data_IF_983934446653
#
_entry.id   IF_983934446653
#
_cell.length_a   1.000
_cell.length_b   1.000
_cell.length_c   1.000
_cell.angle_alpha   90.00
_cell.angle_beta   90.00
_cell.angle_gamma   90.00
#
_symmetry.space_group_name_H-M   'P 1'
#
loop_
_entity.id
_entity.type
_entity.pdbx_description
1 polymer ?
#
# COMPACT_ATOMS: atom_id res chain seq x y z
N UNK A 1 3.21 1.59 22.22
CA UNK A 1 1.94 0.64 21.54
C UNK A 1 0.96 1.91 20.14
N UNK A 2 0.93 1.37 19.34
CA UNK A 2 0.21 2.16 18.57
C UNK A 2 -1.55 1.48 19.09
N UNK A 3 -1.97 2.70 18.81
CA UNK A 3 -3.85 2.32 19.33
C UNK A 3 -4.10 1.88 18.67
N UNK A 4 -4.95 0.76 18.63
CA UNK A 4 -6.05 0.19 18.39
C UNK A 4 -7.22 0.76 17.77
N UNK A 5 -7.62 0.18 16.59
CA UNK A 5 -8.86 1.12 15.62
C UNK A 5 -10.33 0.98 16.86
N UNK A 6 -10.54 0.34 17.49
CA UNK A 6 -11.53 -0.01 18.69
C UNK A 6 -11.08 1.22 19.74
N UNK A 7 -10.12 1.19 20.11
CA UNK A 7 -9.45 2.24 21.57
C UNK A 7 -9.95 3.66 20.69
N UNK A 8 -9.52 4.01 19.09
CA UNK A 8 -9.63 5.59 18.62
C UNK A 8 -11.03 5.80 18.45
N UNK A 9 -11.81 4.26 18.03
CA UNK A 9 -13.23 4.97 18.11
C UNK A 9 -13.93 5.12 19.12
N UNK A 10 -13.30 4.49 20.24
CA UNK A 10 -14.24 4.77 21.56
C UNK A 10 -13.56 6.25 21.88
N UNK A 11 -12.19 6.58 21.99
CA UNK A 11 -12.14 7.61 22.21
C UNK A 11 -12.63 9.19 21.15
N UNK A 12 -12.82 8.70 20.31
CA UNK A 12 -12.96 10.08 19.49
C UNK A 12 -14.75 10.17 20.12
N UNK A 13 -15.97 9.15 20.18
CA UNK A 13 -16.98 8.89 20.30
C UNK A 13 -17.67 9.85 21.59
N UNK A 14 -16.46 9.14 22.88
CA UNK A 14 -16.68 9.49 24.04
C UNK A 14 -16.35 10.95 24.16
N UNK A 15 -15.34 11.84 23.05
CA UNK A 15 -14.98 12.91 23.40
C UNK A 15 -15.91 13.94 22.80
N UNK A 16 -16.70 13.15 21.36
CA UNK A 16 -16.96 14.05 20.42
C UNK A 16 -18.88 13.77 20.22
N UNK A 17 -19.11 12.96 20.44
CA UNK A 17 -20.58 12.15 19.97
C UNK A 17 -21.01 11.57 21.43
N UNK A 18 -22.84 12.32 21.53
CA UNK A 18 -23.25 11.95 22.57
C UNK A 18 -23.75 10.79 22.88
N UNK A 19 -23.48 9.90 24.10
CA UNK A 19 -23.73 8.45 24.00
C UNK A 19 -24.72 7.57 23.49
N UNK A 20 -26.32 8.22 23.42
CA UNK A 20 -27.02 8.03 22.75
C UNK A 20 -26.84 7.33 20.95
N UNK A 21 -25.42 8.50 20.38
CA UNK A 21 -25.37 8.04 19.26
C UNK A 21 -24.18 6.95 18.90
N UNK A 22 -23.88 6.66 19.79
CA UNK A 22 -22.57 5.53 19.76
C UNK A 22 -22.73 4.42 18.47
N UNK A 23 -23.81 4.20 18.43
CA UNK A 23 -23.95 2.78 17.91
C UNK A 23 -23.72 3.20 16.46
N UNK A 24 -24.63 4.75 15.72
CA UNK A 24 -24.69 5.10 14.54
C UNK A 24 -22.92 5.90 13.95
N UNK A 25 -22.64 6.46 15.02
CA UNK A 25 -21.07 7.24 14.72
C UNK A 25 -20.23 5.83 14.82
N UNK A 26 -19.68 5.03 15.65
CA UNK A 26 -19.45 4.24 15.70
C UNK A 26 -19.41 3.30 14.33
N UNK A 27 -20.54 2.95 13.37
CA UNK A 27 -20.37 2.69 12.07
C UNK A 27 -20.09 3.54 11.12
N UNK A 28 -20.09 4.62 11.39
CA UNK A 28 -20.07 5.45 10.53
C UNK A 28 -18.38 5.95 10.70
N UNK A 29 -17.47 6.08 11.43
CA UNK A 29 -16.13 5.51 11.78
C UNK A 29 -15.40 4.64 11.19
N UNK A 30 -15.79 3.88 11.36
CA UNK A 30 -15.52 2.42 10.57
C UNK A 30 -15.66 1.89 9.04
N UNK A 31 -16.94 2.94 8.61
CA UNK A 31 -16.55 3.11 7.61
C UNK A 31 -16.01 3.82 6.88
N UNK A 32 -15.89 4.93 7.60
CA UNK A 32 -14.79 6.17 7.38
C UNK A 32 -13.14 5.87 7.19
N UNK A 33 -12.64 4.85 7.88
CA UNK A 33 -11.37 4.42 8.18
C UNK A 33 -11.16 3.19 7.09
N UNK A 34 -12.40 2.34 6.91
CA UNK A 34 -12.12 1.92 5.75
C UNK A 34 -12.13 2.38 4.31
N UNK A 35 -13.17 3.54 3.94
CA UNK A 35 -13.06 3.88 3.03
C UNK A 35 -11.50 4.67 2.87
N UNK A 36 -11.10 5.60 3.96
CA UNK A 36 -9.68 6.18 4.21
C UNK A 36 -8.76 5.27 3.79
N UNK A 37 -8.44 3.88 4.06
CA UNK A 37 -7.83 2.90 3.66
C UNK A 37 -8.10 2.20 1.97
N UNK A 38 -8.75 2.18 1.42
CA UNK A 38 -9.32 2.43 0.21
C UNK A 38 -9.07 3.49 -0.36
N UNK A 39 -8.41 4.70 -0.29
CA UNK A 39 -7.97 6.40 -0.87
C UNK A 39 -6.61 5.95 -1.02
N UNK A 40 -5.51 4.75 -0.15
CA UNK A 40 -4.32 5.32 -0.11
C UNK A 40 -4.08 4.10 -1.49
N UNK A 41 -3.20 4.67 -2.44
CA UNK A 41 -2.53 4.47 -3.97
C UNK A 41 -1.76 3.42 -3.75
N UNK A 42 -0.81 3.81 -2.29
CA UNK A 42 0.04 2.87 -1.72
C UNK A 42 -0.58 0.99 -1.34
N UNK A 43 -0.23 -0.53 -2.27
CA UNK A 43 -0.13 -1.58 -1.89
C UNK A 43 0.88 -1.69 -1.24
N UNK A 44 0.38 -2.78 -0.58
CA UNK A 44 1.49 -3.54 0.10
C UNK A 44 1.64 -4.84 -0.56
N UNK A 45 3.17 -4.76 -0.88
CA UNK A 45 3.66 -6.11 -1.60
C UNK A 45 2.92 -7.59 -0.95
N UNK A 46 2.97 -7.29 0.32
CA UNK A 46 2.19 -8.94 0.95
C UNK A 46 0.65 -9.19 0.02
N UNK A 47 0.11 -7.51 0.13
CA UNK A 47 -1.42 -7.75 -0.31
C UNK A 47 -1.45 -8.11 -1.62
N UNK A 48 -0.75 -7.40 -2.70
CA UNK A 48 -0.74 -7.81 -4.16
C UNK A 48 0.37 -7.19 -4.57
N UNK A 49 1.30 -8.18 -5.38
CA UNK A 49 2.32 -7.44 -6.15
C UNK A 49 1.77 -7.03 -7.70
N UNK A 50 2.67 -6.16 -8.38
CA UNK A 50 2.33 -5.60 -9.69
C UNK A 50 2.36 -6.62 -10.78
N UNK A 51 1.30 -5.89 -11.44
CA UNK A 51 0.45 -7.33 -12.33
C UNK A 51 1.54 -7.39 -13.51
N UNK A 52 1.57 -8.61 -13.99
CA UNK A 52 2.76 -9.33 -14.97
C UNK A 52 2.11 -10.10 -15.68
N UNK A 53 2.16 -10.59 -17.06
CA UNK A 53 1.49 -11.78 -17.53
C UNK A 53 1.37 -13.10 -16.98
N UNK A 54 0.84 -13.50 -16.61
CA UNK A 54 0.53 -15.11 -16.31
C UNK A 54 1.79 -15.82 -16.81
N UNK A 55 1.57 -16.11 -18.23
CA UNK A 55 2.03 -17.15 -19.10
C UNK A 55 3.61 -16.91 -19.47
N UNK A 56 3.62 -15.44 -19.28
CA UNK A 56 5.25 -14.80 -19.95
C UNK A 56 5.95 -14.92 -18.03
N UNK A 57 6.69 -16.06 -18.02
CA UNK A 57 7.76 -16.23 -16.72
C UNK A 57 8.79 -15.03 -16.78
N UNK A 58 9.04 -14.73 -17.87
CA UNK A 58 10.26 -13.65 -18.08
C UNK A 58 9.93 -12.25 -18.07
N UNK A 59 8.65 -11.81 -18.17
CA UNK A 59 7.91 -10.87 -18.49
C UNK A 59 8.08 -9.71 -16.85
N UNK A 60 8.38 -8.57 -17.32
CA UNK A 60 8.14 -7.75 -16.13
C UNK A 60 7.30 -7.53 -15.59
N UNK A 61 6.80 -6.18 -14.59
CA UNK A 61 5.82 -5.26 -14.75
C UNK A 61 6.00 -3.92 -15.15
N UNK A 62 4.84 -3.32 -15.79
CA UNK A 62 5.21 -1.67 -16.33
C UNK A 62 6.31 -1.17 -14.53
N UNK A 63 6.71 -0.41 -15.15
CA UNK A 63 7.52 0.95 -13.79
C UNK A 63 6.25 1.19 -12.99
N UNK A 64 6.46 0.76 -11.66
CA UNK A 64 5.77 1.38 -10.72
C UNK A 64 6.59 2.10 -9.46
N UNK A 65 5.97 3.07 -8.56
CA UNK A 65 6.47 4.09 -7.72
C UNK A 65 6.69 2.63 -5.75
N UNK A 66 8.05 2.84 -6.02
CA UNK A 66 7.93 1.69 -4.75
C UNK A 66 9.11 2.56 -3.33
N UNK A 67 8.32 2.18 -2.04
CA UNK A 67 9.01 2.18 -1.26
C UNK A 67 9.29 1.34 -0.41
N UNK A 68 11.04 0.92 -0.47
CA UNK A 68 11.77 0.18 0.33
C UNK A 68 11.62 -0.13 1.49
N UNK A 69 10.79 -0.97 2.27
CA UNK A 69 10.79 -1.17 4.17
C UNK A 69 12.41 -1.18 4.46
N UNK A 70 12.96 -1.78 4.07
CA UNK A 70 14.45 -1.72 4.53
C UNK A 70 15.27 -0.53 4.35
N UNK A 71 14.92 0.14 3.24
CA UNK A 71 16.02 1.68 3.28
C UNK A 71 15.43 2.50 4.56
N UNK A 72 14.38 2.12 4.99
CA UNK A 72 14.05 3.54 6.30
C UNK A 72 13.88 4.73 5.58
N UNK A 73 13.70 5.09 4.31
CA UNK A 73 13.90 6.29 3.69
C UNK A 73 12.51 6.63 3.17
N UNK A 74 11.58 7.16 2.95
CA UNK A 74 10.48 7.13 2.82
C UNK A 74 10.65 7.67 0.80
N UNK A 75 11.83 7.95 0.49
CA UNK A 75 11.75 8.25 -1.24
C UNK A 75 11.48 7.42 -1.77
N UNK A 76 10.11 7.60 -2.78
CA UNK A 76 9.70 6.12 -3.59
C UNK A 76 10.87 6.45 -4.91
N UNK A 77 10.68 5.08 -5.74
CA UNK A 77 11.72 4.80 -6.24
C UNK A 77 11.16 4.12 -7.61
N UNK A 78 11.53 4.48 -8.96
CA UNK A 78 10.70 4.04 -10.13
C UNK A 78 11.43 2.75 -10.27
N UNK A 79 10.94 1.28 -9.93
CA UNK A 79 11.21 0.25 -9.68
C UNK A 79 10.07 -0.83 -10.92
N UNK A 80 10.60 -1.92 -10.87
CA UNK A 80 9.78 -3.26 -11.62
C UNK A 80 9.55 -4.19 -10.95
N UNK A 81 8.25 -5.09 -11.12
CA UNK A 81 8.24 -6.21 -10.14
C UNK A 81 9.14 -7.49 -11.39
N UNK A 82 10.06 -8.07 -11.33
CA UNK A 82 10.83 -8.75 -11.64
C UNK A 82 10.00 -10.22 -11.42
N UNK A 83 8.65 -10.63 -11.75
CA UNK A 83 8.69 -12.19 -11.71
C UNK A 83 9.56 -13.35 -11.84
N UNK A 84 10.76 -13.27 -12.60
CA UNK A 84 11.38 -14.40 -12.71
C UNK A 84 12.13 -14.62 -10.97
N UNK A 85 13.16 -13.30 -11.12
CA UNK A 85 13.67 -13.98 -9.50
C UNK A 85 12.75 -13.47 -8.61
N UNK A 86 11.74 -12.82 -8.41
CA UNK A 86 10.93 -12.76 -7.23
C UNK A 86 11.47 -11.19 -6.73
N UNK A 87 12.04 -10.07 -7.00
CA UNK A 87 12.12 -9.09 -6.82
C UNK A 87 12.22 -8.05 -7.29
N UNK A 88 12.77 -6.50 -6.92
CA UNK A 88 12.17 -5.47 -6.97
C UNK A 88 13.39 -5.54 -8.07
N UNK A 89 13.42 -4.42 -9.46
CA UNK A 89 14.44 -4.44 -10.27
C UNK A 89 14.16 -2.71 -10.89
N UNK A 90 15.77 -2.65 -11.82
CA UNK A 90 15.45 -1.17 -12.35
C UNK A 90 14.81 -1.57 -13.69
N UNK A 91 14.61 -0.62 -14.29
CA UNK A 91 13.48 -0.68 -15.71
C UNK A 91 14.53 -1.41 -16.48
N UNK A 92 15.95 -0.72 -16.55
CA UNK A 92 17.01 -1.38 -17.35
C UNK A 92 17.66 -2.42 -16.96
N UNK A 93 16.89 -3.54 -16.50
CA UNK A 93 17.29 -4.75 -15.81
C UNK A 93 18.16 -5.65 -15.76
N UNK A 94 19.47 -4.61 -15.68
CA UNK A 94 21.07 -4.86 -15.67
C UNK A 94 21.59 -5.29 -14.14
N UNK A 95 21.30 -4.50 -13.26
CA UNK A 95 22.81 -4.99 -11.96
C UNK A 95 21.15 -4.61 -10.75
N UNK A 96 20.38 -4.20 -10.09
CA UNK A 96 20.06 -3.60 -9.34
C UNK A 96 18.74 -4.60 -8.76
N UNK A 97 19.05 -5.70 -8.02
CA UNK A 97 18.11 -6.78 -7.53
C UNK A 97 17.83 -6.20 -5.86
N UNK A 98 16.63 -5.90 -5.96
CA UNK A 98 16.28 -5.71 -4.12
C UNK A 98 15.20 -7.00 -4.05
N UNK A 99 15.67 -7.69 -3.05
CA UNK A 99 14.42 -8.89 -2.33
C UNK A 99 13.08 -7.99 -1.83
N UNK A 100 11.84 -8.42 -2.10
CA UNK A 100 10.61 -7.88 -1.79
C UNK A 100 10.31 -8.22 -0.27
N UNK A 101 10.35 -7.45 0.50
CA UNK A 101 9.49 -6.92 1.83
C UNK A 101 7.84 -6.91 1.83
N UNK A 102 7.45 -7.86 2.83
CA UNK A 102 5.73 -7.79 2.93
C UNK A 102 5.50 -6.23 3.36
N UNK A 103 6.12 -5.66 3.89
CA UNK A 103 6.20 -3.92 3.82
C UNK A 103 6.75 -2.78 2.86
N UNK A 104 6.80 -3.44 1.56
CA UNK A 104 7.20 -2.48 1.22
C UNK A 104 5.92 -2.07 0.61
N UNK A 105 6.18 -0.90 0.50
CA UNK A 105 4.58 -0.07 -0.39
C UNK A 105 4.76 0.28 -2.13
N UNK A 106 3.85 -0.10 -3.25
CA UNK A 106 3.92 0.10 -4.36
C UNK A 106 2.98 0.44 -5.18
N UNK A 107 2.79 1.47 -6.13
CA UNK A 107 1.50 1.77 -6.31
C UNK A 107 2.04 2.49 -7.99
N UNK A 108 0.87 2.43 -8.89
CA UNK A 108 0.74 2.44 -10.54
C UNK A 108 1.46 3.98 -10.47
N UNK A 109 2.36 4.53 -11.21
CA UNK A 109 2.66 5.82 -11.60
C UNK A 109 1.49 6.39 -11.93
N UNK A 110 0.95 7.44 -11.73
CA UNK A 110 -0.37 8.11 -11.79
C UNK A 110 -0.19 8.61 -13.61
N UNK A 111 -1.25 8.24 -14.66
CA UNK A 111 -1.18 9.20 -15.42
C UNK A 111 -2.27 9.85 -15.81
N UNK A 112 -1.13 11.20 -16.02
CA UNK A 112 -1.80 12.60 -16.13
C UNK A 112 -2.08 12.72 -17.37
N UNK A 113 -3.76 12.28 -17.87
CA UNK A 113 -4.21 12.96 -19.39
C UNK A 113 -4.90 14.19 -19.13
N UNK A 114 -3.44 14.66 -20.39
CA UNK A 114 -3.56 16.31 -20.81
C UNK A 114 -4.77 16.32 -21.77
#
# INVERSE_FOLDING_TARGET
MKQTLEEAKREYIEKHVSRNEYASFGAAFEAGVKWKSEQSPWIKAKDQLPDVDENDISEQSEPVLVILSAKGHYEPEILVYNKYYHVWDTADADDYSCNISDDDLWMPIPKFNN
#
